data_IF_779562593422
#
_entry.id   IF_779562593422
#
_cell.length_a   1.000
_cell.length_b   1.000
_cell.length_c   1.000
_cell.angle_alpha   90.00
_cell.angle_beta   90.00
_cell.angle_gamma   90.00
#
_symmetry.space_group_name_H-M   'P 1'
#
loop_
_entity.id
_entity.type
_entity.pdbx_description
1 polymer ?
#
# COMPACT_ATOMS: atom_id res chain seq x y z
N UNK A 1 44.84 64.80 -1.19
CA UNK A 1 43.84 65.22 -1.77
C UNK A 1 43.38 63.78 -2.12
N UNK A 2 42.45 63.44 -1.23
CA UNK A 2 41.44 61.99 -2.23
C UNK A 2 39.93 61.84 -1.53
N UNK A 3 39.17 61.33 -2.42
CA UNK A 3 37.94 61.57 -2.00
C UNK A 3 37.55 60.12 -1.04
N UNK A 4 36.76 59.99 -0.39
CA UNK A 4 36.21 58.51 -0.32
C UNK A 4 34.41 59.05 0.02
N UNK A 5 33.84 57.78 -1.07
CA UNK A 5 32.51 58.09 -0.89
C UNK A 5 31.43 57.16 0.00
N UNK A 6 30.48 58.44 0.44
CA UNK A 6 29.71 57.66 1.50
C UNK A 6 28.74 57.06 1.27
N UNK A 7 28.44 55.39 1.65
CA UNK A 7 27.13 54.89 1.74
C UNK A 7 25.74 55.44 1.66
N UNK A 8 24.89 55.63 1.84
CA UNK A 8 23.85 55.96 2.72
C UNK A 8 22.66 54.91 2.42
N UNK A 9 22.06 54.55 3.97
CA UNK A 9 20.75 53.78 4.07
C UNK A 9 19.89 53.91 3.68
N UNK A 10 18.88 53.65 3.19
CA UNK A 10 16.91 54.08 3.13
C UNK A 10 16.76 52.82 3.54
N UNK A 11 15.49 53.09 4.64
CA UNK A 11 14.15 52.01 4.97
C UNK A 11 13.19 51.78 4.38
N UNK A 12 12.56 51.20 5.10
CA UNK A 12 11.44 49.79 4.89
C UNK A 12 10.26 50.59 3.94
N UNK A 13 9.65 49.84 2.85
CA UNK A 13 8.65 50.23 2.59
C UNK A 13 8.04 48.28 2.84
N UNK A 14 6.66 48.58 3.38
CA UNK A 14 5.38 47.30 3.91
C UNK A 14 5.40 46.78 2.86
N UNK A 15 5.69 45.43 2.71
CA UNK A 15 5.23 44.39 1.43
C UNK A 15 3.51 43.83 2.26
N UNK A 16 2.36 43.54 1.50
CA UNK A 16 1.63 43.33 2.14
C UNK A 16 1.41 41.98 2.47
N UNK A 17 0.64 41.20 3.38
CA UNK A 17 0.82 39.41 3.92
C UNK A 17 -0.39 39.27 3.44
N UNK A 18 -0.60 38.52 2.06
CA UNK A 18 -1.66 37.78 1.82
C UNK A 18 -1.39 36.41 2.22
N UNK A 19 -2.06 36.05 3.45
CA UNK A 19 -1.83 34.69 4.36
C UNK A 19 -2.81 33.84 3.50
N UNK A 20 -2.27 33.33 1.83
CA UNK A 20 -2.97 31.72 1.70
C UNK A 20 -3.42 30.79 2.70
N UNK A 21 -4.33 30.74 3.58
CA UNK A 21 -4.10 29.51 4.37
C UNK A 21 -4.22 28.26 3.46
N UNK A 22 -3.38 27.36 2.81
CA UNK A 22 -3.66 26.07 2.32
C UNK A 22 -4.19 25.14 3.19
N UNK A 23 -5.37 25.23 2.52
CA UNK A 23 -6.09 23.89 3.75
C UNK A 23 -5.52 22.44 3.62
N UNK A 24 -4.83 22.32 4.53
CA UNK A 24 -4.44 20.98 4.10
C UNK A 24 -5.79 20.15 4.70
N UNK A 25 -6.09 19.42 3.45
CA UNK A 25 -7.15 18.12 3.49
C UNK A 25 -6.73 17.73 4.03
N UNK A 26 -6.68 16.85 5.44
CA UNK A 26 -6.18 15.94 6.39
C UNK A 26 -7.00 14.66 5.80
N UNK A 27 -6.70 13.58 4.92
CA UNK A 27 -6.86 12.25 4.50
C UNK A 27 -7.02 11.33 5.46
N UNK A 28 -8.18 10.81 5.95
CA UNK A 28 -8.90 10.05 7.04
C UNK A 28 -8.41 8.41 6.73
N UNK A 29 -7.75 7.95 7.20
CA UNK A 29 -7.71 6.61 7.08
C UNK A 29 -8.39 5.62 7.95
N UNK A 30 -9.17 4.52 7.49
CA UNK A 30 -9.64 3.83 8.67
C UNK A 30 -9.01 2.21 8.77
N UNK A 31 -8.38 1.82 9.85
CA UNK A 31 -8.37 0.59 10.30
C UNK A 31 -9.40 -0.31 9.71
N UNK A 32 -9.25 -1.50 9.08
CA UNK A 32 -9.85 -2.51 8.14
C UNK A 32 -9.53 -3.80 9.01
N UNK A 33 -8.34 -3.65 9.70
CA UNK A 33 -8.08 -5.85 9.87
C UNK A 33 -8.63 -6.28 10.76
N UNK A 34 -9.49 -5.55 11.64
CA UNK A 34 -11.00 -5.91 12.26
C UNK A 34 -11.69 -6.56 11.36
N UNK A 35 -12.07 -6.37 10.32
CA UNK A 35 -13.27 -6.67 9.43
C UNK A 35 -12.67 -8.00 9.00
N UNK A 36 -11.26 -8.87 9.18
CA UNK A 36 -10.35 -9.91 8.68
C UNK A 36 -10.38 -10.61 10.64
N UNK A 37 -9.90 -10.02 10.99
CA UNK A 37 -9.70 -10.75 12.44
C UNK A 37 -10.15 -11.91 13.20
N UNK A 38 -11.80 -11.74 13.19
CA UNK A 38 -12.70 -12.67 13.48
C UNK A 38 -12.74 -13.90 12.77
N UNK A 39 -12.18 -14.04 11.57
CA UNK A 39 -11.85 -15.01 11.06
C UNK A 39 -11.07 -16.16 11.48
N UNK A 40 -9.96 -15.52 12.66
CA UNK A 40 -9.50 -16.50 13.60
C UNK A 40 -9.85 -17.32 14.36
N UNK A 41 -11.25 -17.43 14.96
CA UNK A 41 -12.20 -17.38 16.11
C UNK A 41 -13.00 -18.49 15.30
N UNK A 42 -13.20 -18.71 13.61
CA UNK A 42 -13.94 -19.14 13.23
C UNK A 42 -13.77 -20.97 12.57
N UNK A 43 -14.38 -21.73 12.78
CA UNK A 43 -14.40 -23.00 12.56
C UNK A 43 -14.19 -24.20 13.69
N UNK A 44 -14.21 -24.04 14.80
CA UNK A 44 -14.58 -24.70 15.68
C UNK A 44 -15.01 -23.75 17.38
N UNK A 45 -15.41 -24.49 18.09
CA UNK A 45 -15.99 -23.59 19.39
C UNK A 45 -14.29 -23.83 20.34
N UNK A 46 -13.98 -24.58 20.60
CA UNK A 46 -12.28 -25.20 20.92
C UNK A 46 -11.74 -23.48 20.56
N UNK A 47 -11.65 -22.81 19.19
CA UNK A 47 -11.06 -21.62 19.30
C UNK A 47 -11.62 -20.77 19.76
N UNK A 48 -13.11 -20.32 20.06
CA UNK A 48 -13.63 -19.57 20.46
C UNK A 48 -13.61 -19.40 21.84
N UNK A 49 -12.65 -20.66 22.76
CA UNK A 49 -12.49 -20.26 24.08
C UNK A 49 -11.11 -20.35 24.24
N UNK A 50 -10.33 -20.85 23.36
CA UNK A 50 -8.72 -20.85 23.69
C UNK A 50 -8.26 -19.28 24.27
N UNK A 51 -7.94 -18.83 25.35
CA UNK A 51 -7.53 -17.79 26.03
C UNK A 51 -6.23 -17.19 25.03
N UNK A 52 -5.52 -17.78 24.83
CA UNK A 52 -3.98 -17.62 24.31
C UNK A 52 -4.47 -16.62 22.35
N UNK A 53 -5.48 -17.42 22.18
CA UNK A 53 -6.11 -16.67 20.64
C UNK A 53 -6.79 -15.98 20.92
N UNK A 54 -7.59 -15.82 22.05
CA UNK A 54 -8.27 -14.44 22.14
C UNK A 54 -7.43 -12.94 22.39
N UNK A 55 -6.50 -13.56 23.54
CA UNK A 55 -5.48 -12.33 23.63
C UNK A 55 -4.46 -11.93 22.53
N UNK A 56 -4.18 -12.77 21.58
CA UNK A 56 -3.59 -12.58 20.37
C UNK A 56 -4.37 -11.66 19.42
N UNK A 57 -5.87 -12.26 19.44
CA UNK A 57 -6.79 -11.36 18.41
C UNK A 57 -7.21 -10.35 18.95
N UNK A 58 -7.06 -9.95 20.44
CA UNK A 58 -7.46 -8.51 20.91
C UNK A 58 -6.33 -7.78 20.72
N UNK A 59 -4.89 -8.07 20.64
CA UNK A 59 -4.07 -7.40 20.61
C UNK A 59 -4.37 -6.70 19.05
N UNK A 60 -4.42 -7.74 18.39
CA UNK A 60 -4.64 -7.01 16.90
C UNK A 60 -5.66 -5.89 16.92
N UNK A 61 -7.03 -6.43 17.14
CA UNK A 61 -7.73 -5.47 16.84
C UNK A 61 -7.68 -3.84 17.78
N UNK A 62 -6.92 -4.34 19.07
CA UNK A 62 -6.83 -3.04 19.84
C UNK A 62 -5.61 -1.95 19.48
N UNK A 63 -5.57 -2.27 17.95
CA UNK A 63 -4.81 -1.02 17.22
C UNK A 63 -3.43 -1.62 17.31
N UNK A 64 -2.43 -2.33 17.48
CA UNK A 64 -1.25 -3.35 17.15
C UNK A 64 -1.32 -4.22 16.14
N UNK A 65 -2.07 -3.98 15.41
CA UNK A 65 -2.29 -4.39 13.74
C UNK A 65 -3.03 -3.15 12.96
N UNK A 66 -2.41 -2.52 12.00
CA UNK A 66 -2.89 -2.09 10.95
C UNK A 66 -3.03 -2.54 9.60
N UNK A 67 -4.41 -2.31 8.85
CA UNK A 67 -4.72 -2.64 7.34
C UNK A 67 -5.60 -1.05 6.98
N UNK A 68 -4.73 -0.43 6.12
CA UNK A 68 -5.06 0.39 5.15
C UNK A 68 -5.76 0.25 3.69
N UNK A 69 -6.27 0.10 3.68
CA UNK A 69 -6.83 -0.11 1.86
C UNK A 69 -6.42 1.39 0.98
N UNK A 70 -5.98 1.62 -0.08
CA UNK A 70 -5.66 2.81 -0.76
C UNK A 70 -5.41 3.87 -0.47
N UNK A 71 -3.87 3.36 0.62
CA UNK A 71 -3.36 4.27 1.58
C UNK A 71 -2.53 5.33 0.41
N UNK A 72 -2.03 4.74 -0.78
CA UNK A 72 -0.49 5.42 -1.56
C UNK A 72 -2.00 5.80 -2.89
N UNK A 73 -2.81 4.87 -3.53
CA UNK A 73 -3.13 5.37 -4.61
C UNK A 73 -4.35 4.19 -4.55
N UNK A 74 -4.86 4.77 -5.29
CA UNK A 74 -6.55 3.54 -5.64
C UNK A 74 -6.21 2.13 -6.77
N UNK A 75 -6.44 1.16 -6.16
CA UNK A 75 -6.61 -0.40 -6.65
C UNK A 75 -6.18 -0.43 -8.24
N UNK A 76 -6.82 0.49 -9.21
CA UNK A 76 -6.87 0.32 -10.60
C UNK A 76 -5.53 1.43 -10.94
N UNK A 77 -5.31 2.52 -10.52
CA UNK A 77 -3.85 3.39 -10.46
C UNK A 77 -2.66 2.98 -9.77
N UNK A 78 -1.23 2.60 -11.53
CA UNK A 78 -0.59 1.81 -11.42
C UNK A 78 0.75 2.79 -11.66
N UNK A 79 -0.32 4.01 -11.01
CA UNK A 79 1.23 4.94 -11.39
C UNK A 79 2.44 5.19 -10.37
N UNK A 80 2.32 4.87 -9.15
CA UNK A 80 3.36 4.66 -8.36
C UNK A 80 4.28 2.77 -8.58
N UNK A 81 3.47 2.19 -9.28
CA UNK A 81 3.90 0.98 -9.48
C UNK A 81 4.47 1.05 -10.72
N UNK A 82 4.58 1.68 -12.14
CA UNK A 82 4.99 2.29 -13.18
C UNK A 82 6.54 2.92 -12.81
N UNK A 83 6.32 3.66 -12.16
CA UNK A 83 7.60 4.46 -11.41
C UNK A 83 8.31 3.70 -10.75
N UNK A 84 8.23 3.01 -9.98
CA UNK A 84 9.04 1.94 -9.57
C UNK A 84 9.69 1.04 -10.29
N UNK A 85 8.97 0.53 -11.44
CA UNK A 85 9.50 -0.40 -12.61
C UNK A 85 10.49 0.51 -13.55
N UNK A 86 10.19 2.04 -13.22
CA UNK A 86 11.01 2.80 -14.05
C UNK A 86 12.50 3.06 -13.48
N UNK A 87 12.41 2.93 -11.95
CA UNK A 87 13.50 3.57 -11.31
C UNK A 87 14.24 2.13 -11.44
N UNK A 88 13.59 1.00 -11.40
CA UNK A 88 14.43 -0.59 -11.79
C UNK A 88 15.75 -0.30 -13.03
N UNK A 89 14.74 0.05 -13.95
CA UNK A 89 15.04 0.13 -15.15
C UNK A 89 16.37 1.15 -15.76
N UNK A 90 15.94 2.38 -15.41
CA UNK A 90 17.08 3.18 -15.04
C UNK A 90 18.26 2.97 -14.27
N UNK A 91 18.31 2.53 -12.80
CA UNK A 91 19.64 1.80 -12.39
C UNK A 91 20.24 0.81 -13.07
N UNK A 92 19.61 -0.37 -13.87
CA UNK A 92 20.32 -0.94 -14.62
C UNK A 92 21.08 -0.68 -16.08
N UNK A 93 20.76 1.04 -16.24
CA UNK A 93 21.60 0.82 -17.62
C UNK A 93 23.22 1.63 -16.62
N UNK A 94 23.29 1.51 -15.55
CA UNK A 94 24.32 1.92 -14.76
C UNK A 94 24.97 0.84 -14.17
N UNK A 95 26.47 0.46 -14.90
CA UNK A 95 27.18 -0.95 -15.33
C UNK A 95 27.44 -1.81 -13.80
N UNK A 96 27.04 -0.98 -12.87
CA UNK A 96 27.46 -1.35 -11.97
C UNK A 96 26.00 -2.05 -10.40
N UNK A 97 25.04 -2.02 -10.49
CA UNK A 97 23.88 -2.12 -9.86
C UNK A 97 23.63 -3.69 -9.78
N UNK A 98 23.21 -4.40 -8.98
CA UNK A 98 22.41 -5.70 -8.53
C UNK A 98 21.25 -5.57 -9.17
N UNK A 99 20.70 -6.80 -9.15
CA UNK A 99 19.68 -7.32 -9.86
C UNK A 99 18.98 -8.35 -8.33
N UNK A 100 17.82 -8.44 -8.94
CA UNK A 100 16.89 -9.36 -7.68
C UNK A 100 17.65 -10.54 -7.00
N UNK A 101 17.88 -10.53 -5.99
CA UNK A 101 18.25 -12.04 -5.32
C UNK A 101 17.22 -13.16 -5.16
N UNK A 102 17.35 -14.24 -5.13
CA UNK A 102 16.32 -14.90 -4.89
C UNK A 102 16.14 -15.38 -3.17
N UNK A 103 15.04 -15.23 -2.67
CA UNK A 103 15.10 -15.33 -1.02
C UNK A 103 14.12 -16.29 -0.48
N UNK A 104 14.37 -17.36 -0.91
CA UNK A 104 13.50 -18.99 -0.75
C UNK A 104 12.73 -19.07 -1.43
N UNK A 105 11.36 -18.29 -1.79
CA UNK A 105 10.18 -18.27 -2.15
C UNK A 105 9.74 -17.62 -3.11
N UNK A 106 10.47 -16.52 -2.80
CA UNK A 106 10.52 -15.16 -3.69
C UNK A 106 11.35 -14.36 -3.64
N UNK A 107 11.47 -13.03 -4.62
CA UNK A 107 12.97 -12.50 -5.02
C UNK A 107 12.84 -11.31 -3.83
N UNK A 108 13.61 -10.37 -3.58
CA UNK A 108 14.22 -9.30 -2.74
C UNK A 108 15.35 -8.66 -3.03
N UNK A 109 15.16 -7.21 -2.68
CA UNK A 109 16.42 -6.47 -2.66
C UNK A 109 16.64 -5.40 -1.50
N UNK A 110 17.52 -5.47 -0.58
CA UNK A 110 17.95 -4.66 0.51
C UNK A 110 17.74 -3.20 0.20
N UNK A 111 17.20 -2.48 0.83
CA UNK A 111 17.67 -0.82 0.98
C UNK A 111 17.73 -0.32 -0.74
N UNK A 112 16.76 -0.60 -1.54
CA UNK A 112 16.81 0.00 -2.72
C UNK A 112 17.33 1.35 -3.27
N UNK A 113 17.97 2.37 -2.48
CA UNK A 113 18.59 3.34 -2.22
C UNK A 113 18.63 4.39 -3.37
N UNK A 114 18.81 3.81 -4.66
CA UNK A 114 18.78 4.69 -5.91
C UNK A 114 17.47 5.12 -6.27
N UNK A 115 16.25 4.30 -5.69
CA UNK A 115 14.67 4.46 -6.49
C UNK A 115 14.16 5.91 -5.43
N UNK A 116 13.96 6.89 -6.11
CA UNK A 116 13.13 8.06 -5.54
C UNK A 116 11.62 7.57 -4.66
N UNK A 117 11.15 7.24 -5.87
CA UNK A 117 9.77 6.36 -5.76
C UNK A 117 9.83 5.22 -4.46
N UNK A 118 10.65 4.31 -4.41
CA UNK A 118 11.02 3.70 -3.40
C UNK A 118 10.55 4.29 -2.00
N UNK A 119 11.69 5.30 -1.94
CA UNK A 119 12.12 6.60 -0.76
C UNK A 119 10.80 6.95 -0.35
N UNK A 120 9.85 7.94 -1.10
CA UNK A 120 9.01 8.25 -0.81
C UNK A 120 7.90 7.44 -0.58
N UNK A 121 7.21 6.35 -1.12
CA UNK A 121 6.45 5.41 -0.17
C UNK A 121 6.88 4.82 1.28
N UNK A 122 8.00 5.01 1.35
CA UNK A 122 8.72 4.37 2.85
C UNK A 122 8.63 5.71 4.05
N UNK A 123 8.97 7.11 3.14
CA UNK A 123 8.87 7.95 3.96
C UNK A 123 7.54 8.54 4.59
N UNK A 124 6.41 8.51 3.31
CA UNK A 124 4.80 8.60 3.75
C UNK A 124 4.36 7.75 4.36
N UNK A 125 4.69 6.32 4.50
CA UNK A 125 4.38 5.33 6.02
C UNK A 125 5.09 5.84 7.22
N UNK A 126 6.29 6.29 7.25
CA UNK A 126 7.08 6.98 8.08
C UNK A 126 6.34 8.02 8.44
N UNK A 127 5.93 8.96 8.06
CA UNK A 127 5.26 9.99 8.22
C UNK A 127 3.95 9.66 9.10
N UNK A 128 2.91 9.16 8.57
CA UNK A 128 1.90 8.39 8.54
C UNK A 128 1.79 7.76 10.11
N UNK A 129 2.88 6.99 10.26
CA UNK A 129 2.53 5.68 11.16
C UNK A 129 3.85 6.63 12.68
N UNK A 130 4.57 7.74 12.64
CA UNK A 130 4.97 8.26 12.93
C UNK A 130 6.72 7.50 13.69
N UNK A 131 7.48 7.13 12.71
CA UNK A 131 8.46 5.88 12.87
C UNK A 131 9.61 6.28 12.49
N UNK A 132 10.49 6.21 12.88
CA UNK A 132 11.92 6.19 12.77
C UNK A 132 12.08 4.71 12.17
N UNK A 133 12.73 5.10 10.68
CA UNK A 133 12.83 3.79 9.81
C UNK A 133 14.51 3.29 9.93
N UNK A 134 14.69 1.79 10.48
CA UNK A 134 16.30 1.97 10.09
C UNK A 134 16.66 0.49 9.27
N UNK A 135 15.61 -0.01 8.56
CA UNK A 135 16.07 -1.05 7.81
C UNK A 135 14.58 -1.08 6.59
N UNK A 136 15.11 -1.69 5.15
CA UNK A 136 13.92 -1.02 4.79
C UNK A 136 14.10 -2.57 3.43
N UNK A 137 13.26 -2.88 2.74
CA UNK A 137 13.05 -4.25 1.74
C UNK A 137 12.08 -4.42 0.63
N UNK A 138 12.85 -4.09 -0.43
CA UNK A 138 11.76 -4.49 -1.71
C UNK A 138 11.49 -5.97 -2.26
N UNK A 139 10.33 -6.41 -1.55
CA UNK A 139 9.99 -7.89 -2.33
C UNK A 139 9.43 -7.94 -3.34
N UNK A 140 9.97 -8.61 -4.61
CA UNK A 140 9.06 -9.22 -5.77
C UNK A 140 8.89 -10.26 -5.21
N UNK A 141 7.07 -10.84 -5.92
CA UNK A 141 6.55 -11.75 -6.55
C UNK A 141 6.26 -11.64 -8.19
N UNK A 142 7.17 -12.66 -8.87
CA UNK A 142 6.65 -13.06 -10.19
C UNK A 142 4.84 -13.12 -10.49
N UNK A 143 4.63 -14.03 -10.07
CA UNK A 143 3.02 -14.50 -9.95
C UNK A 143 2.47 -15.15 -8.63
N UNK A 144 1.71 -16.21 -8.79
CA UNK A 144 1.37 -16.51 -7.21
C UNK A 144 1.83 -17.95 -6.81
N UNK A 145 2.98 -18.32 -7.76
CA UNK A 145 4.35 -19.20 -7.23
C UNK A 145 5.28 -18.36 -6.36
N UNK A 146 5.08 -17.24 -6.21
CA UNK A 146 6.12 -17.08 -5.26
C UNK A 146 5.31 -16.87 -4.13
N UNK A 147 5.46 -16.78 -2.95
CA UNK A 147 5.51 -16.90 -1.75
C UNK A 147 6.34 -16.71 -0.32
N UNK A 148 5.83 -16.39 0.95
CA UNK A 148 6.46 -16.13 2.03
C UNK A 148 6.49 -16.88 3.41
N UNK A 149 6.68 -17.99 3.55
CA UNK A 149 6.54 -18.74 4.62
C UNK A 149 6.21 -18.20 6.04
N UNK A 150 5.17 -18.25 6.62
CA UNK A 150 5.16 -17.78 8.16
C UNK A 150 6.13 -17.98 9.02
N UNK A 151 6.32 -16.56 9.23
CA UNK A 151 7.81 -16.20 10.21
C UNK A 151 7.40 -14.85 11.08
N UNK A 152 8.56 -15.14 12.27
CA UNK A 152 8.40 -13.99 12.97
C UNK A 152 9.09 -12.93 12.14
N UNK A 153 9.10 -11.70 12.28
CA UNK A 153 10.34 -10.58 11.96
C UNK A 153 11.44 -11.06 13.12
N UNK A 154 12.74 -10.98 12.33
CA UNK A 154 14.00 -11.55 12.81
C UNK A 154 14.75 -10.23 13.50
N UNK A 155 14.06 -9.37 13.51
CA UNK A 155 14.70 -7.70 13.66
C UNK A 155 14.04 -7.47 15.29
N UNK A 156 12.90 -7.61 15.41
CA UNK A 156 12.36 -7.29 16.24
C UNK A 156 13.27 -8.20 17.86
N UNK A 157 13.98 -8.95 17.37
CA UNK A 157 15.32 -9.14 18.75
C UNK A 157 16.81 -9.29 18.72
N UNK A 158 16.90 -7.83 17.94
CA UNK A 158 18.40 -7.81 17.70
C UNK A 158 19.32 -7.34 18.77
N UNK A 159 20.35 -7.48 19.34
CA UNK A 159 21.13 -7.45 20.67
C UNK A 159 21.87 -5.60 19.67
N UNK A 160 21.82 -4.63 20.32
CA UNK A 160 22.08 -3.42 20.47
C UNK A 160 21.30 -1.95 21.09
N UNK A 161 20.24 -2.39 21.81
CA UNK A 161 19.92 -1.20 21.91
C UNK A 161 18.89 -0.43 21.45
N UNK A 162 18.63 -0.54 19.84
CA UNK A 162 18.13 0.04 18.79
C UNK A 162 17.27 -1.04 18.66
N UNK A 163 16.24 -2.02 19.53
CA UNK A 163 15.42 -2.77 18.94
C UNK A 163 14.11 -2.24 18.14
N UNK A 164 14.25 -2.33 17.10
CA UNK A 164 12.37 -2.29 16.52
C UNK A 164 10.91 -2.60 16.81
N UNK A 165 10.16 -1.78 17.13
CA UNK A 165 9.16 -2.45 17.86
C UNK A 165 7.47 -1.74 16.57
N UNK A 166 8.11 -1.74 15.51
CA UNK A 166 7.32 -1.95 13.97
C UNK A 166 7.38 -2.23 12.78
N UNK A 167 7.05 -2.79 12.19
CA UNK A 167 7.07 -3.40 11.44
C UNK A 167 5.89 -2.83 10.26
N UNK A 168 6.11 -1.93 9.46
CA UNK A 168 5.32 -1.38 8.19
C UNK A 168 5.60 -1.64 6.62
N UNK A 169 4.05 -2.22 5.98
CA UNK A 169 5.05 -2.46 4.42
C UNK A 169 3.25 -2.27 3.69
N UNK A 170 4.09 -1.39 2.60
CA UNK A 170 3.05 -1.78 1.40
C UNK A 170 3.09 -2.29 -0.05
N UNK A 171 1.81 -2.62 -0.41
CA UNK A 171 1.59 -3.33 -1.55
C UNK A 171 1.36 -2.83 -2.86
N UNK A 172 2.12 -3.37 -4.08
CA UNK A 172 1.65 -2.64 -5.16
C UNK A 172 2.08 -3.64 -6.66
N UNK A 173 0.83 -3.70 -7.50
CA UNK A 173 0.31 -4.30 -8.80
C UNK A 173 -0.70 -5.55 -7.75
N UNK A 174 0.10 -6.55 -8.39
CA UNK A 174 -1.17 -7.29 -8.67
C UNK A 174 -1.88 -8.03 -6.92
N UNK A 175 -3.07 -8.31 -6.76
CA UNK A 175 -3.63 -8.09 -5.12
C UNK A 175 -2.88 -9.92 -4.55
N UNK A 176 -2.35 -9.53 -3.70
CA UNK A 176 -2.21 -10.92 -2.62
C UNK A 176 -3.18 -10.68 -1.52
N UNK A 177 -3.12 -12.15 -0.82
CA UNK A 177 -3.59 -12.14 0.53
C UNK A 177 -2.12 -11.83 1.39
N UNK A 178 -1.93 -10.88 2.57
CA UNK A 178 -1.15 -11.18 3.89
C UNK A 178 -2.28 -11.98 5.11
N UNK A 179 -1.82 -12.95 5.43
CA UNK A 179 -2.06 -14.32 6.35
C UNK A 179 -1.43 -14.00 7.63
N UNK A 180 -1.86 -13.81 8.54
CA UNK A 180 -1.90 -14.53 10.23
C UNK A 180 -1.90 -15.49 10.42
N UNK A 181 -0.96 -16.33 11.28
CA UNK A 181 -1.08 -17.29 12.33
C UNK A 181 -0.58 -17.40 13.30
N UNK A 182 -1.69 -17.79 14.52
CA UNK A 182 -1.66 -17.89 15.58
C UNK A 182 -1.03 -19.54 16.03
N UNK A 183 0.20 -19.77 15.54
CA UNK A 183 0.97 -20.98 15.85
C UNK A 183 0.55 -21.70 16.77
N UNK A 184 0.17 -21.91 17.92
CA UNK A 184 -0.11 -22.78 18.94
C UNK A 184 -2.05 -23.21 19.07
N UNK A 185 -2.79 -22.57 17.88
CA UNK A 185 -4.15 -23.07 17.92
C UNK A 185 -3.74 -23.57 16.57
N UNK A 186 -2.82 -23.51 15.89
CA UNK A 186 -3.33 -22.89 13.80
C UNK A 186 -4.24 -22.66 13.28
N UNK A 187 -4.88 -21.10 14.33
CA UNK A 187 -5.61 -20.61 13.78
C UNK A 187 -4.82 -19.33 13.02
N UNK A 188 -5.26 -19.40 12.07
CA UNK A 188 -4.96 -18.36 11.23
C UNK A 188 -6.40 -17.47 10.03
N UNK A 189 -5.76 -16.10 9.88
CA UNK A 189 -6.96 -15.28 8.96
C UNK A 189 -5.95 -14.50 8.26
N UNK A 190 -6.87 -13.99 6.55
CA UNK A 190 -5.82 -13.44 5.81
C UNK A 190 -6.65 -12.09 5.93
N UNK A 191 -6.41 -11.18 4.78
CA UNK A 191 -7.23 -10.38 4.35
C UNK A 191 -5.67 -9.60 3.02
N UNK A 192 -6.50 -8.95 2.19
CA UNK A 192 -5.66 -8.76 0.75
C UNK A 192 -4.97 -7.60 1.40
N UNK A 193 -3.86 -7.96 0.02
CA UNK A 193 -3.19 -6.51 0.09
C UNK A 193 -3.33 -6.51 -1.36
N UNK A 194 -4.06 -5.15 -1.71
CA UNK A 194 -4.23 -5.17 -3.34
C UNK A 194 -3.35 -3.25 -3.72
N UNK A 195 -3.35 -2.82 -4.77
CA UNK A 195 -2.45 -1.84 -5.42
C UNK A 195 -2.97 -0.42 -4.58
N UNK A 196 -2.03 0.11 -3.93
CA UNK A 196 -1.90 1.00 -3.00
C UNK A 196 -1.98 0.89 -1.51
N UNK A 197 -2.47 -0.10 -1.10
CA UNK A 197 -2.76 -0.91 0.54
C UNK A 197 -1.25 -0.85 1.35
N UNK A 198 -1.62 -0.56 2.72
CA UNK A 198 -0.80 -0.64 3.57
C UNK A 198 -0.88 -1.33 4.75
N UNK A 199 -0.24 -2.42 5.44
CA UNK A 199 -0.06 -2.88 6.65
C UNK A 199 0.51 -2.49 7.74
N UNK A 200 0.55 -2.47 9.13
CA UNK A 200 1.56 -2.69 9.65
C UNK A 200 1.38 -3.20 10.93
N UNK A 201 2.17 -3.42 11.28
CA UNK A 201 2.21 -4.14 13.17
C UNK A 201 2.85 -3.59 13.89
N UNK A 202 2.68 -4.05 15.54
CA UNK A 202 3.63 -4.33 16.31
C UNK A 202 4.42 -5.32 16.71
N UNK A 203 5.75 -5.20 17.98
CA UNK A 203 6.30 -5.87 18.32
C UNK A 203 5.92 -7.22 18.76
N UNK A 204 4.22 -6.61 19.59
CA UNK A 204 3.40 -7.44 20.35
C UNK A 204 3.05 -8.53 19.48
N UNK A 205 1.93 -8.12 18.31
CA UNK A 205 1.80 -8.82 17.11
C UNK A 205 2.98 -9.68 16.66
N UNK A 206 3.98 -9.22 16.21
CA UNK A 206 4.74 -9.95 15.26
C UNK A 206 5.58 -10.96 16.46
N UNK A 207 5.52 -10.57 17.97
CA UNK A 207 5.62 -12.20 18.99
C UNK A 207 4.16 -13.33 19.18
N UNK A 208 3.09 -12.54 18.92
CA UNK A 208 1.74 -13.26 19.01
C UNK A 208 1.48 -13.79 18.11
N UNK A 209 1.63 -13.93 16.96
CA UNK A 209 1.32 -14.47 15.59
C UNK A 209 2.56 -14.18 14.46
N UNK A 210 2.41 -15.69 13.61
CA UNK A 210 3.62 -15.58 12.63
C UNK A 210 2.86 -14.94 11.53
N UNK A 211 3.32 -14.53 10.82
CA UNK A 211 2.83 -13.74 8.98
C UNK A 211 3.66 -14.21 8.24
N UNK A 212 2.95 -14.44 6.75
CA UNK A 212 3.40 -14.67 5.88
C UNK A 212 2.28 -14.51 4.86
N UNK A 213 2.64 -14.84 2.97
CA UNK A 213 2.16 -14.46 2.04
C UNK A 213 1.61 -16.00 1.00
N UNK A 214 0.56 -16.79 1.58
CA UNK A 214 0.39 -17.70 1.04
C UNK A 214 0.42 -17.98 -0.48
N UNK A 215 1.11 -19.19 -1.17
CA UNK A 215 1.07 -19.61 -1.97
C UNK A 215 -0.28 -19.88 -2.63
N UNK A 216 -0.46 -19.68 -4.08
CA UNK A 216 -1.61 -20.04 -4.64
C UNK A 216 -1.29 -21.49 -5.43
N UNK A 217 -2.54 -21.91 -5.34
CA UNK A 217 -2.87 -23.33 -6.01
C UNK A 217 -3.10 -23.55 -6.94
N UNK A 218 -2.43 -24.73 -7.64
CA UNK A 218 -3.59 -24.90 -9.08
C UNK A 218 -3.34 -24.12 -10.23
N UNK A 219 -4.07 -23.45 -10.61
CA UNK A 219 -4.22 -22.82 -12.44
C UNK A 219 -3.91 -21.48 -12.11
N UNK A 220 -4.16 -20.79 -10.43
CA UNK A 220 -4.42 -19.71 -10.19
C UNK A 220 -2.84 -19.12 -9.54
N UNK A 221 -1.83 -20.26 -10.10
CA UNK A 221 -0.16 -19.85 -9.54
C UNK A 221 -0.07 -18.99 -10.89
N UNK A 222 -0.41 -19.58 -11.97
CA UNK A 222 0.07 -18.64 -13.12
C UNK A 222 -0.38 -17.68 -13.65
N UNK A 223 -1.74 -17.27 -13.46
CA UNK A 223 -2.93 -16.14 -13.48
C UNK A 223 -2.59 -15.26 -13.00
N UNK A 224 -2.33 -15.16 -11.53
CA UNK A 224 -1.78 -13.98 -10.92
C UNK A 224 -0.60 -13.32 -11.35
N UNK A 225 -0.04 -11.64 -11.40
CA UNK A 225 0.73 -10.80 -12.13
C UNK A 225 1.57 -10.94 -11.07
N UNK A 226 2.61 -9.90 -11.64
CA UNK A 226 3.42 -9.43 -10.37
C UNK A 226 2.73 -7.96 -9.70
N UNK A 227 4.16 -8.46 -8.46
CA UNK A 227 3.51 -7.60 -7.45
C UNK A 227 5.21 -7.16 -6.59
N UNK A 228 4.82 -5.97 -6.22
CA UNK A 228 6.12 -5.30 -5.23
C UNK A 228 5.08 -5.21 -3.74
N UNK A 229 6.50 -5.57 -2.94
CA UNK A 229 6.19 -5.27 -1.45
C UNK A 229 7.30 -4.39 -0.81
N UNK A 230 6.79 -3.63 -0.56
CA UNK A 230 7.93 -2.51 0.15
C UNK A 230 7.41 -2.86 1.63
N UNK A 231 8.76 -3.30 2.59
CA UNK A 231 8.65 -3.07 3.50
C UNK A 231 9.70 -2.60 4.11
N UNK A 232 9.02 -1.83 5.64
CA UNK A 232 9.81 -0.93 6.44
C UNK A 232 10.00 -1.52 8.02
N UNK A 233 10.85 -1.62 8.51
CA UNK A 233 11.16 -1.47 10.03
C UNK A 233 11.89 -0.83 10.74
N UNK A 234 11.51 -0.39 12.11
CA UNK A 234 11.90 0.74 12.38
C UNK A 234 10.61 0.90 13.98
N UNK A 235 10.96 2.03 14.80
CA UNK A 235 10.72 2.48 15.89
C UNK A 235 9.79 3.48 16.38
N UNK A 236 8.72 3.27 16.52
CA UNK A 236 8.07 4.38 16.66
C UNK A 236 7.98 5.42 18.06
N UNK A 237 8.04 6.79 17.21
CA UNK A 237 8.63 8.16 17.78
C UNK A 237 7.70 8.44 19.06
N UNK A 238 6.11 8.23 18.93
CA UNK A 238 5.30 8.21 20.31
C UNK A 238 4.00 7.36 19.82
N UNK A 239 3.53 6.90 20.42
CA UNK A 239 2.68 6.32 20.38
C UNK A 239 1.04 6.98 20.62
N UNK A 240 0.31 6.97 19.35
CA UNK A 240 -0.80 6.98 18.84
C UNK A 240 -2.05 6.40 18.40
N UNK A 241 -2.66 7.16 17.99
CA UNK A 241 -3.89 5.88 17.39
C UNK A 241 -3.72 5.78 15.74
N UNK A 242 -2.92 5.86 15.54
CA UNK A 242 -2.21 5.74 14.26
C UNK A 242 -1.15 4.10 14.02
N UNK A 243 -0.83 4.55 15.51
CA UNK A 243 0.22 3.31 15.59
C UNK A 243 0.16 1.81 16.71
N UNK A 244 -0.86 2.44 17.53
CA UNK A 244 -1.24 1.79 19.15
C UNK A 244 -1.92 1.91 19.43
N UNK A 245 -2.37 0.66 20.66
CA UNK A 245 -3.65 1.01 21.05
C UNK A 245 -4.29 1.53 22.19
N UNK A 246 -2.57 2.34 22.88
CA UNK A 246 -2.38 3.15 24.08
C UNK A 246 -2.81 4.70 22.52
N UNK A 247 -3.42 5.43 23.15
CA UNK A 247 -3.19 6.75 23.02
C UNK A 247 -2.42 7.44 24.25
N UNK A 248 -1.77 8.34 23.92
CA UNK A 248 -0.91 8.63 25.71
C UNK A 248 -1.86 9.70 25.82
N UNK A 249 -2.03 9.47 27.06
CA UNK A 249 -2.52 10.39 27.94
C UNK A 249 -1.01 10.25 28.66
N UNK A 250 -0.71 11.63 28.92
CA UNK A 250 0.46 11.96 29.38
C UNK A 250 0.97 11.31 30.80
N UNK A 251 2.13 10.49 30.05
CA UNK A 251 3.12 10.28 31.79
C UNK A 251 4.36 9.56 31.17
N UNK A 252 5.22 10.03 30.67
CA UNK A 252 6.98 10.08 30.68
C UNK A 252 7.28 10.59 29.02
N UNK A 253 7.35 12.13 29.19
CA UNK A 253 8.46 12.39 27.74
C UNK A 253 10.12 12.11 28.14
N UNK A 254 10.05 10.42 27.53
CA UNK A 254 11.68 10.60 27.41
C UNK A 254 11.74 11.62 26.49
N UNK A 255 11.65 12.63 26.79
CA UNK A 255 12.43 13.42 25.02
C UNK A 255 13.82 13.05 24.56
N UNK A 256 14.47 12.40 23.65
CA UNK A 256 15.17 11.81 23.03
C UNK A 256 15.45 12.91 22.27
N UNK A 257 16.88 13.59 22.53
CA UNK A 257 17.04 14.49 21.33
C UNK A 257 17.44 13.72 20.06
N UNK A 258 16.65 14.02 19.28
CA UNK A 258 17.03 13.31 17.32
C UNK A 258 18.17 14.48 16.90
N UNK A 259 19.14 13.79 16.90
CA UNK A 259 20.21 14.82 15.86
C UNK A 259 20.01 14.58 14.24
N UNK A 260 20.02 15.63 13.93
CA UNK A 260 19.48 15.27 12.93
C UNK A 260 20.45 15.57 11.71
N UNK A 261 21.75 15.65 12.48
CA UNK A 261 23.06 15.06 11.57
C UNK A 261 23.10 13.34 11.05
N UNK A 262 22.17 12.84 11.93
CA UNK A 262 22.39 11.02 11.81
C UNK A 262 21.20 10.07 11.41
N UNK A 263 21.09 11.47 10.02
CA UNK A 263 19.73 10.20 9.14
C UNK A 263 20.75 9.23 8.17
N UNK A 264 20.51 7.74 8.56
CA UNK A 264 21.19 6.38 8.48
C UNK A 264 21.44 6.15 7.34
N UNK A 265 21.60 6.84 6.33
CA UNK A 265 21.57 6.98 4.81
C UNK A 265 23.43 6.73 4.49
N UNK A 266 23.86 6.41 5.10
CA UNK A 266 25.72 6.28 5.25
C UNK A 266 26.12 5.27 6.66
N UNK A 267 25.51 4.30 6.54
CA UNK A 267 26.36 2.63 6.98
C UNK A 267 25.76 1.81 5.91
N UNK A 268 26.90 1.22 5.35
CA UNK A 268 27.24 0.20 4.11
C UNK A 268 27.12 -1.00 5.35
N UNK A 269 26.18 -1.41 5.26
CA UNK A 269 25.63 -3.09 5.71
C UNK A 269 25.94 -4.15 4.87
N UNK A 270 26.70 -4.63 4.37
CA UNK A 270 27.45 -5.63 4.14
C UNK A 270 28.24 -7.16 5.48
N UNK A 271 26.86 -7.56 5.01
CA UNK A 271 26.67 -8.31 5.99
C UNK A 271 25.95 -9.04 7.30
N UNK A 272 24.96 -9.51 6.82
CA UNK A 272 23.64 -10.27 7.79
C UNK A 272 23.38 -11.19 7.03
N UNK A 273 24.55 -12.40 7.64
CA UNK A 273 23.91 -13.47 6.67
C UNK A 273 23.27 -14.37 8.31
N UNK A 274 22.23 -14.21 8.11
CA UNK A 274 20.94 -14.92 9.67
C UNK A 274 20.95 -16.68 9.19
N UNK A 275 21.01 -17.03 10.12
CA UNK A 275 21.53 -18.49 10.68
C UNK A 275 19.92 -18.95 11.39
N UNK A 276 18.99 -19.83 10.20
CA UNK A 276 17.96 -20.10 10.43
C UNK A 276 18.09 -21.80 10.78
N UNK A 277 18.36 -22.12 11.86
CA UNK A 277 18.58 -23.38 12.26
C UNK A 277 17.42 -23.41 13.31
N UNK A 278 16.26 -24.01 13.19
CA UNK A 278 15.60 -24.72 13.87
C UNK A 278 14.97 -26.59 14.24
N UNK A 279 15.39 -26.71 15.31
CA UNK A 279 15.11 -28.17 16.12
C UNK A 279 14.75 -29.20 14.88
N UNK A 280 16.02 -30.10 14.85
CA UNK A 280 15.54 -31.61 14.66
C UNK A 280 14.87 -32.24 15.00
N UNK A 281 13.56 -32.69 14.35
CA UNK A 281 12.75 -34.53 14.67
C UNK A 281 13.56 -35.08 13.33
N UNK A 282 14.15 -36.36 13.47
CA UNK A 282 14.52 -37.49 12.08
C UNK A 282 13.15 -37.98 12.00
N UNK A 283 12.96 -37.84 10.97
CA UNK A 283 12.23 -38.86 9.80
C UNK A 283 12.80 -38.81 8.38
N UNK A 284 13.62 -39.78 8.57
CA UNK A 284 13.98 -40.43 7.48
C UNK A 284 13.38 -40.10 6.32
N UNK A 285 13.50 -40.27 5.11
CA UNK A 285 12.61 -40.07 3.98
C UNK A 285 13.46 -39.24 2.33
N UNK A 286 15.02 -40.32 2.17
CA UNK A 286 15.42 -40.25 0.54
C UNK A 286 14.97 -38.89 0.11
N UNK A 287 16.85 -38.89 0.06
CA UNK A 287 16.97 -37.24 -0.77
C UNK A 287 16.96 -37.29 -2.41
N UNK A 288 16.44 -36.31 -3.13
CA UNK A 288 17.38 -36.03 -4.40
C UNK A 288 17.95 -34.54 -3.81
N UNK A 289 19.34 -34.39 -4.07
CA UNK A 289 20.35 -34.01 -4.50
C UNK A 289 19.76 -32.47 -5.58
N UNK A 290 19.35 -31.44 -5.14
CA UNK A 290 20.03 -29.86 -5.24
C UNK A 290 19.48 -28.69 -4.75
N UNK A 291 20.02 -28.38 -3.25
CA UNK A 291 19.99 -27.53 -2.17
C UNK A 291 20.66 -26.01 -2.88
N UNK A 292 20.18 -25.69 -4.40
CA UNK A 292 20.49 -24.29 -4.84
C UNK A 292 20.99 -23.32 -4.11
N UNK A 293 21.44 -22.30 -3.84
CA UNK A 293 22.44 -21.05 -2.59
C UNK A 293 20.97 -20.26 -3.04
N UNK A 294 21.01 -19.96 -1.38
CA UNK A 294 19.99 -19.17 -1.00
C UNK A 294 20.09 -17.54 -1.61
N UNK A 295 20.72 -17.59 -2.10
CA UNK A 295 21.52 -15.62 -2.35
C UNK A 295 21.89 -15.77 -3.77
N UNK A 296 21.43 -16.92 -4.65
CA UNK A 296 21.76 -16.74 -6.24
C UNK A 296 21.16 -15.55 -6.84
N UNK A 297 21.29 -14.69 -7.78
CA UNK A 297 21.21 -13.59 -8.66
C UNK A 297 19.97 -14.01 -9.25
N UNK A 298 18.62 -13.82 -9.57
CA UNK A 298 17.93 -14.76 -10.18
C UNK A 298 17.31 -14.26 -11.03
N UNK A 299 17.29 -12.87 -11.46
CA UNK A 299 16.47 -11.82 -11.54
C UNK A 299 16.76 -10.45 -12.13
N UNK A 300 17.43 -10.26 -13.21
CA UNK A 300 17.96 -8.93 -13.32
C UNK A 300 16.59 -7.61 -13.26
N UNK A 301 17.29 -6.46 -12.51
CA UNK A 301 16.25 -4.87 -12.79
C UNK A 301 15.51 -5.05 -13.76
N UNK A 302 15.63 -5.12 -15.18
CA UNK A 302 15.58 -4.91 -16.67
C UNK A 302 14.15 -5.89 -16.65
N UNK A 303 14.64 -7.13 -16.48
CA UNK A 303 13.68 -8.16 -16.37
C UNK A 303 12.34 -8.00 -15.72
N UNK A 304 12.68 -7.51 -14.43
CA UNK A 304 11.78 -7.14 -13.93
C UNK A 304 10.98 -6.04 -13.83
N UNK A 305 11.53 -5.21 -14.57
CA UNK A 305 11.00 -3.88 -14.99
C UNK A 305 9.80 -4.46 -16.07
N UNK A 306 10.24 -4.83 -17.55
CA UNK A 306 9.49 -5.63 -18.29
C UNK A 306 8.27 -5.95 -17.97
N UNK A 307 8.31 -7.21 -16.52
CA UNK A 307 7.24 -7.81 -16.22
C UNK A 307 6.30 -7.44 -15.50
N UNK A 308 6.46 -6.25 -14.73
CA UNK A 308 5.80 -4.91 -14.45
C UNK A 308 5.01 -4.14 -15.58
N UNK A 309 6.08 -3.86 -16.58
CA UNK A 309 5.22 -2.86 -17.62
C UNK A 309 4.63 -3.45 -18.58
N UNK A 310 4.70 -4.81 -18.70
CA UNK A 310 3.22 -6.13 -19.46
C UNK A 310 2.27 -6.23 -18.88
N UNK A 311 2.57 -5.99 -17.63
CA UNK A 311 1.20 -5.94 -16.88
C UNK A 311 0.31 -5.04 -16.54
N UNK A 312 0.93 -3.40 -16.44
CA UNK A 312 0.39 -2.37 -16.39
C UNK A 312 -0.23 -2.01 -17.79
N UNK A 313 0.56 -2.47 -19.21
CA UNK A 313 -0.45 -2.16 -20.28
C UNK A 313 -1.50 -3.09 -20.55
N UNK A 314 -1.21 -4.46 -19.73
CA UNK A 314 -2.53 -5.15 -20.05
C UNK A 314 -3.88 -4.25 -19.52
N UNK A 315 -3.14 -4.54 -18.12
CA UNK A 315 -4.19 -3.57 -17.18
C UNK A 315 -5.06 -2.43 -17.78
N UNK A 316 -4.17 -1.41 -18.29
CA UNK A 316 -4.82 -0.63 -19.29
C UNK A 316 -5.68 -0.75 -20.36
N UNK A 317 -5.61 -1.70 -21.11
CA UNK A 317 -5.83 -2.20 -22.38
C UNK A 317 -7.01 -2.90 -22.19
N UNK A 318 -7.03 -3.79 -21.10
CA UNK A 318 -8.61 -4.25 -20.07
C UNK A 318 -9.22 -3.01 -19.86
N UNK A 319 -9.28 -2.19 -19.15
CA UNK A 319 -9.85 -0.89 -18.83
C UNK A 319 -10.26 0.02 -20.10
N UNK A 320 -9.32 0.02 -21.40
CA UNK A 320 -9.50 0.31 -22.66
C UNK A 320 -11.40 0.04 -23.20
N UNK A 321 -10.77 -1.51 -23.17
CA UNK A 321 -11.56 -2.39 -23.67
C UNK A 321 -12.88 -2.00 -23.05
N UNK A 322 -13.25 -2.29 -21.69
CA UNK A 322 -14.79 -2.54 -20.90
C UNK A 322 -14.60 -1.20 -21.37
N UNK A 323 -14.27 0.12 -21.34
CA UNK A 323 -14.28 1.66 -21.61
C UNK A 323 -15.21 2.02 -23.46
N UNK A 324 -14.41 1.43 -24.43
CA UNK A 324 -14.74 1.39 -25.36
C UNK A 324 -16.17 0.32 -25.59
N UNK A 325 -16.28 -0.66 -25.10
CA UNK A 325 -18.08 -1.51 -24.95
C UNK A 325 -18.75 -0.52 -24.19
N UNK A 326 -18.70 0.13 -23.35
CA UNK A 326 -19.56 0.83 -22.55
C UNK A 326 -20.50 2.04 -23.86
N UNK A 327 -18.92 2.60 -24.08
CA UNK A 327 -20.00 3.77 -25.43
C UNK A 327 -20.17 3.28 -26.37
N UNK A 328 -20.29 1.74 -26.78
CA UNK A 328 -21.30 1.34 -28.06
C UNK A 328 -22.32 0.77 -27.45
N UNK A 329 -22.24 0.73 -26.64
CA UNK A 329 -23.59 0.36 -25.07
C UNK A 329 -24.44 1.70 -25.54
N UNK A 330 -24.58 3.02 -24.89
CA UNK A 330 -24.44 4.36 -24.80
C UNK A 330 -25.43 4.77 -25.87
N UNK A 331 -24.13 4.28 -27.32
CA UNK A 331 -24.77 4.80 -28.84
C UNK A 331 -26.05 3.72 -28.98
N UNK A 332 -25.90 2.77 -28.89
CA UNK A 332 -26.94 2.01 -29.27
C UNK A 332 -28.64 2.10 -28.89
N UNK A 333 -28.33 2.36 -27.52
CA UNK A 333 -29.46 2.10 -26.51
C UNK A 333 -29.94 3.51 -25.93
N UNK A 334 -29.33 4.29 -26.31
CA UNK A 334 -29.72 5.75 -25.53
C UNK A 334 -29.67 6.73 -27.04
N UNK A 335 -29.38 6.41 -27.95
CA UNK A 335 -28.87 7.60 -28.82
C UNK A 335 -27.79 8.88 -28.70
N UNK A 336 -26.95 7.93 -27.59
CA UNK A 336 -25.91 9.22 -26.83
C UNK A 336 -25.20 9.12 -28.51
N UNK A 337 -24.61 10.46 -28.80
CA UNK A 337 -23.87 10.55 -29.79
C UNK A 337 -21.94 10.49 -29.12
N UNK A 338 -20.94 10.65 -30.10
CA UNK A 338 -20.07 10.66 -29.83
C UNK A 338 -19.33 12.17 -29.12
N UNK A 339 -20.03 13.52 -29.34
CA UNK A 339 -19.94 14.61 -28.73
C UNK A 339 -20.57 14.00 -27.00
N UNK A 340 -21.94 13.84 -26.74
CA UNK A 340 -22.46 13.61 -25.51
C UNK A 340 -21.60 12.99 -24.84
N UNK A 341 -21.27 11.41 -25.23
CA UNK A 341 -20.08 10.79 -24.51
C UNK A 341 -18.93 11.51 -24.30
N UNK A 342 -18.18 11.93 -25.38
CA UNK A 342 -17.02 12.77 -24.63
C UNK A 342 -16.87 13.51 -23.16
N UNK A 343 -18.27 14.39 -23.68
CA UNK A 343 -19.02 15.44 -22.35
C UNK A 343 -18.92 14.93 -21.50
N UNK A 344 -19.67 13.54 -21.19
CA UNK A 344 -20.35 12.80 -19.90
C UNK A 344 -18.93 12.35 -19.68
N UNK A 345 -17.92 11.77 -20.39
CA UNK A 345 -16.61 11.30 -19.85
C UNK A 345 -16.04 12.03 -19.59
N UNK A 346 -15.30 13.29 -19.91
CA UNK A 346 -15.17 14.75 -19.41
C UNK A 346 -15.50 15.16 -17.94
N UNK A 347 -17.23 15.39 -17.77
CA UNK A 347 -17.27 15.59 -16.10
C UNK A 347 -17.22 14.23 -15.63
N UNK A 348 -17.53 12.74 -15.98
CA UNK A 348 -17.34 11.90 -14.93
C UNK A 348 -15.52 12.24 -14.28
N UNK A 349 -14.57 12.14 -14.90
CA UNK A 349 -13.27 12.66 -14.58
C UNK A 349 -13.42 13.37 -13.89
N UNK A 350 -13.74 14.93 -13.92
CA UNK A 350 -13.66 16.18 -13.19
C UNK A 350 -14.09 15.47 -11.70
N UNK A 351 -15.25 14.61 -11.92
CA UNK A 351 -16.00 14.27 -10.35
C UNK A 351 -15.23 13.42 -9.85
N UNK A 352 -14.25 12.30 -10.66
CA UNK A 352 -13.14 11.84 -10.21
C UNK A 352 -12.21 12.10 -9.47
N UNK A 353 -11.39 13.11 -10.02
CA UNK A 353 -10.48 13.89 -9.71
C UNK A 353 -10.45 15.17 -8.48
N UNK A 354 -11.42 16.05 -8.71
CA UNK A 354 -11.57 16.86 -7.60
C UNK A 354 -12.72 16.45 -6.62
N UNK A 355 -12.41 16.26 -5.62
CA UNK A 355 -13.03 16.10 -4.33
C UNK A 355 -14.01 17.31 -3.78
N UNK A 356 -13.80 18.44 -4.36
CA UNK A 356 -15.06 19.76 -4.04
C UNK A 356 -16.16 19.35 -5.16
N UNK A 357 -16.12 18.24 -5.89
CA UNK A 357 -17.44 18.11 -7.01
C UNK A 357 -18.46 16.95 -6.16
N UNK A 358 -19.13 17.21 -5.48
CA UNK A 358 -20.17 16.39 -5.05
C UNK A 358 -21.06 15.32 -5.62
N UNK A 359 -21.20 14.33 -5.76
CA UNK A 359 -22.27 13.80 -6.09
C UNK A 359 -23.53 14.38 -7.02
N UNK A 360 -24.12 14.80 -6.11
CA UNK A 360 -25.45 15.27 -6.61
C UNK A 360 -25.09 16.70 -7.70
N UNK A 361 -23.67 17.35 -7.47
CA UNK A 361 -23.73 18.31 -8.52
C UNK A 361 -23.29 17.91 -10.00
N UNK A 362 -22.40 16.77 -9.86
CA UNK A 362 -22.46 15.46 -10.50
C UNK A 362 -23.82 14.96 -11.69
N UNK A 363 -24.58 14.63 -10.76
CA UNK A 363 -25.73 14.49 -11.45
C UNK A 363 -26.26 14.86 -11.85
N UNK A 364 -26.87 16.31 -11.20
CA UNK A 364 -27.48 17.61 -11.61
C UNK A 364 -26.94 18.11 -13.03
N UNK A 365 -25.38 17.81 -12.62
CA UNK A 365 -24.84 18.99 -14.10
C UNK A 365 -24.90 17.33 -15.58
N UNK A 366 -25.00 16.19 -15.15
CA UNK A 366 -25.24 14.99 -15.64
C UNK A 366 -26.52 14.68 -16.24
N UNK A 367 -28.01 15.22 -15.98
CA UNK A 367 -29.26 14.95 -16.14
C UNK A 367 -29.38 16.69 -17.03
N UNK A 368 -29.08 17.40 -16.57
CA UNK A 368 -29.12 18.69 -17.82
C UNK A 368 -28.33 18.16 -19.26
N UNK A 369 -27.99 17.00 -19.42
CA UNK A 369 -27.59 16.86 -20.28
C UNK A 369 -27.74 15.90 -20.77
N UNK A 370 -29.34 15.23 -20.69
CA UNK A 370 -29.95 14.49 -21.20
C UNK A 370 -29.71 13.06 -20.97
N UNK A 371 -28.88 12.85 -20.00
CA UNK A 371 -28.72 11.47 -19.77
C UNK A 371 -29.69 10.93 -18.71
N UNK A 372 -30.05 9.96 -19.13
CA UNK A 372 -30.78 8.85 -17.83
C UNK A 372 -30.13 8.43 -16.71
N UNK A 373 -30.90 8.27 -15.69
CA UNK A 373 -30.02 7.93 -14.50
C UNK A 373 -29.51 6.59 -14.43
N UNK A 374 -30.81 5.34 -15.07
CA UNK A 374 -29.71 4.32 -15.25
C UNK A 374 -28.10 4.58 -15.88
N UNK A 375 -28.49 5.01 -16.60
CA UNK A 375 -26.48 5.44 -17.57
C UNK A 375 -26.06 5.94 -16.83
N UNK A 376 -26.40 6.87 -16.32
CA UNK A 376 -25.33 7.58 -15.05
C UNK A 376 -24.89 5.96 -14.13
N UNK A 377 -26.13 5.39 -13.50
CA UNK A 377 -25.81 4.01 -12.92
C UNK A 377 -24.45 3.15 -13.39
N UNK A 378 -25.00 3.05 -14.90
CA UNK A 378 -23.89 2.31 -15.77
C UNK A 378 -22.55 2.88 -15.75
N UNK A 379 -22.40 4.19 -16.17
CA UNK A 379 -21.42 4.88 -15.98
C UNK A 379 -20.77 4.82 -14.33
N UNK A 380 -21.27 4.76 -13.44
CA UNK A 380 -20.76 4.88 -12.14
C UNK A 380 -19.67 3.64 -12.22
N UNK A 381 -20.51 2.41 -12.28
CA UNK A 381 -19.94 1.35 -12.65
C UNK A 381 -18.51 0.96 -13.09
N UNK A 382 -18.21 2.06 -14.05
CA UNK A 382 -17.25 1.62 -14.50
C UNK A 382 -15.80 3.26 -14.44
N UNK A 383 -16.64 3.67 -13.06
CA UNK A 383 -15.66 5.03 -12.65
C UNK A 383 -14.60 4.18 -11.42
N UNK A 384 -12.97 4.28 -11.94
CA UNK A 384 -11.92 3.69 -11.33
C UNK A 384 -12.05 3.56 -9.86
N UNK A 385 -12.56 4.77 -9.18
CA UNK A 385 -12.43 5.41 -8.12
C UNK A 385 -13.80 4.85 -7.43
N UNK A 386 -13.56 3.50 -6.63
CA UNK A 386 -15.06 2.89 -5.69
C UNK A 386 -15.48 4.25 -4.86
N UNK A 387 -15.00 4.57 -3.53
CA UNK A 387 -15.68 5.92 -3.19
C UNK A 387 -16.49 6.52 -3.77
N UNK A 388 -16.28 7.13 -4.62
CA UNK A 388 -16.96 7.78 -5.45
C UNK A 388 -18.07 7.20 -6.55
N UNK A 389 -18.06 5.85 -6.85
CA UNK A 389 -18.77 4.86 -7.12
C UNK A 389 -20.00 4.71 -5.99
N UNK A 390 -19.72 4.53 -4.59
CA UNK A 390 -20.17 4.37 -3.57
C UNK A 390 -21.26 5.92 -3.70
N UNK A 391 -20.42 6.99 -3.42
CA UNK A 391 -20.84 8.27 -3.58
C UNK A 391 -22.11 8.48 -4.26
N UNK A 392 -22.19 7.95 -5.99
CA UNK A 392 -22.61 8.28 -7.13
C UNK A 392 -23.88 7.17 -6.90
N UNK A 393 -23.78 6.52 -6.63
CA UNK A 393 -24.73 4.85 -6.07
C UNK A 393 -25.87 5.62 -5.58
N UNK A 394 -25.55 6.27 -4.14
CA UNK A 394 -26.45 6.14 -2.79
C UNK A 394 -27.09 7.32 -4.02
N UNK A 395 -26.42 8.67 -4.45
CA UNK A 395 -27.18 9.79 -4.77
C UNK A 395 -27.96 9.68 -6.11
N UNK A 396 -27.71 8.67 -6.77
CA UNK A 396 -28.77 8.02 -7.88
C UNK A 396 -29.94 7.18 -7.46
N UNK A 397 -29.82 6.63 -6.37
CA UNK A 397 -31.04 5.81 -4.90
C UNK A 397 -31.76 6.85 -5.06
N UNK A 398 -31.30 8.14 -4.07
CA UNK A 398 -32.32 9.57 -3.93
C UNK A 398 -32.77 10.08 -4.93
N UNK A 399 -32.36 9.75 -6.13
CA UNK A 399 -33.25 10.56 -7.40
C UNK A 399 -34.17 9.68 -7.54
N UNK A 400 -34.04 8.52 -8.24
CA UNK A 400 -34.86 7.18 -8.07
C UNK A 400 -35.80 7.33 -7.29
N UNK A 401 -35.72 7.68 -5.96
CA UNK A 401 -36.66 7.57 -5.14
C UNK A 401 -37.56 8.47 -4.76
N UNK A 402 -37.31 9.49 -5.49
CA UNK A 402 -37.91 11.03 -5.73
C UNK A 402 -38.78 11.38 -6.80
N UNK A 403 -38.45 10.81 -8.11
CA UNK A 403 -39.01 10.78 -9.30
C UNK A 403 -40.43 10.33 -9.45
N UNK A 404 -41.25 9.81 -7.65
CA UNK A 404 -42.70 9.12 -8.11
C UNK A 404 -43.53 10.28 -7.38
N UNK A 405 -42.92 11.41 -7.52
CA UNK A 405 -43.72 12.53 -6.90
C UNK A 405 -43.44 13.87 -7.81
N UNK A 406 -43.17 13.70 -8.84
CA UNK A 406 -42.90 14.31 -10.44
C UNK A 406 -43.55 14.22 -11.28
N UNK A 407 -44.36 13.51 -11.50
CA UNK A 407 -45.65 13.24 -12.61
C UNK A 407 -46.77 14.26 -12.21
#
# INVERSE_FOLDING_TARGET
MSYQYRKKNSSEASVPSSSSSSKTTSTKFTNSITKYASQALKGSESKRVDANLLDSVAEIVSGNAVYIERFHCEESDYETLERLANDLDECSKEETEEGMINWSKHLKRENPEFSETFRTVVERMAEYFDVDVFATRLNFYRDGSDWKPYHHDSHAFGANGHKEDFTMGASFGAPRALSFLHEPSASSFEFPQKNGDVFAFSSEVNAAMKHGVPQLSGQEQFKVNPRFSIIAWGRRRSLNARNSSVSSSSDEKTTIAVDESRMPWHHDTKNNEENEQGGSYEVSLETPSSAKNANERVMSNNEVSELVQKFIKRKRNETRKTSKALVEHLKENNGIDDFDFVRMKKQARKYQRDDTISAKEFVESALDSRVSVDDLRNLASYLPNEQKKIELTNELQNYSSALPFLS
#
